data_IF_988200537329
#
_entry.id   IF_988200537329
#
_cell.length_a   1.000
_cell.length_b   1.000
_cell.length_c   1.000
_cell.angle_alpha   90.00
_cell.angle_beta   90.00
_cell.angle_gamma   90.00
#
_symmetry.space_group_name_H-M   'P 1'
#
loop_
_entity.id
_entity.type
_entity.pdbx_description
1 polymer ?
#
# COMPACT_ATOMS: atom_id res chain seq x y z
N UNK A 1 36.25 42.03 -4.16
CA UNK A 1 37.27 43.20 -4.00
C UNK A 1 38.29 42.86 -3.79
N UNK A 2 39.23 43.81 -4.71
CA UNK A 2 41.09 43.94 -5.36
C UNK A 2 41.39 43.95 -4.22
N UNK A 3 42.57 43.63 -4.21
CA UNK A 3 43.59 44.38 -3.10
C UNK A 3 44.34 45.56 -3.07
N UNK A 4 44.09 46.34 -4.49
CA UNK A 4 44.38 48.18 -4.64
C UNK A 4 43.12 48.62 -3.89
N UNK A 5 41.98 48.05 -3.85
CA UNK A 5 40.93 48.42 -3.78
C UNK A 5 40.58 48.72 -2.04
N UNK A 6 41.14 47.13 -1.26
CA UNK A 6 41.23 47.30 0.34
C UNK A 6 42.22 47.93 0.92
N UNK A 7 43.52 48.08 -0.12
CA UNK A 7 44.60 49.45 0.15
C UNK A 7 44.06 50.70 0.15
N UNK A 8 42.83 50.86 -0.30
CA UNK A 8 42.40 52.05 -0.61
C UNK A 8 41.33 52.18 0.93
N UNK A 9 40.50 51.59 0.69
CA UNK A 9 40.01 51.75 2.34
C UNK A 9 40.84 51.24 3.41
N UNK A 10 42.33 51.16 3.64
CA UNK A 10 42.96 51.08 4.58
C UNK A 10 43.78 52.08 5.03
N UNK A 11 43.69 53.30 4.04
CA UNK A 11 44.30 54.04 3.97
C UNK A 11 43.46 55.52 4.52
N UNK A 12 42.28 55.62 4.56
CA UNK A 12 41.33 56.03 5.20
C UNK A 12 41.49 56.64 6.23
N UNK A 13 42.01 58.29 6.43
CA UNK A 13 42.05 58.71 7.84
C UNK A 13 40.87 59.50 8.68
N UNK A 14 40.18 60.26 7.28
CA UNK A 14 39.24 60.75 7.75
C UNK A 14 38.08 60.28 6.72
N UNK A 15 36.83 59.77 6.90
CA UNK A 15 36.33 59.09 5.44
C UNK A 15 35.08 59.73 5.54
N UNK A 16 33.97 60.15 4.52
CA UNK A 16 32.91 60.54 4.35
C UNK A 16 31.89 59.65 4.90
N UNK A 17 30.82 60.44 5.43
CA UNK A 17 29.92 59.50 6.24
C UNK A 17 29.36 58.49 6.10
N UNK A 18 29.47 58.45 3.68
CA UNK A 18 28.56 57.35 3.60
C UNK A 18 29.52 56.56 3.69
N UNK A 19 31.02 56.19 3.39
CA UNK A 19 32.02 55.39 3.58
C UNK A 19 31.96 54.84 4.88
N UNK A 20 32.15 55.28 6.19
CA UNK A 20 32.21 55.22 7.30
C UNK A 20 30.99 54.27 8.11
N UNK A 21 29.24 54.43 7.40
CA UNK A 21 28.46 53.83 7.83
C UNK A 21 28.35 52.81 7.00
N UNK A 22 29.53 52.40 5.67
CA UNK A 22 29.28 51.71 4.67
C UNK A 22 30.60 50.39 5.75
N UNK A 23 31.34 50.58 5.74
CA UNK A 23 32.21 49.77 6.63
C UNK A 23 32.13 49.81 8.01
N UNK A 24 30.89 50.27 8.62
CA UNK A 24 30.26 49.89 10.01
C UNK A 24 28.95 48.90 9.42
N UNK A 25 28.37 49.08 8.25
CA UNK A 25 28.07 48.09 8.34
C UNK A 25 28.28 46.56 7.87
N UNK A 26 29.25 46.74 7.41
CA UNK A 26 30.90 45.29 7.07
C UNK A 26 30.43 44.69 8.45
N UNK A 27 30.93 45.48 9.10
CA UNK A 27 31.46 45.28 10.42
C UNK A 27 30.27 44.39 11.31
N UNK A 28 28.75 45.17 11.39
CA UNK A 28 28.13 44.21 11.93
C UNK A 28 27.47 43.12 11.52
N UNK A 29 27.49 42.80 10.01
CA UNK A 29 27.34 41.76 9.10
C UNK A 29 28.25 40.81 9.41
N UNK A 30 29.69 40.60 9.60
CA UNK A 30 30.50 39.88 9.97
C UNK A 30 30.30 39.62 11.86
N UNK A 31 29.68 40.29 12.68
CA UNK A 31 29.49 39.79 13.86
C UNK A 31 30.18 40.85 14.86
N UNK A 32 31.19 41.70 14.23
CA UNK A 32 31.78 42.76 14.95
C UNK A 32 31.33 43.98 15.65
N UNK A 33 30.84 43.71 16.51
CA UNK A 33 30.46 45.39 16.94
C UNK A 33 31.36 46.51 17.02
N UNK A 34 31.81 47.02 16.22
CA UNK A 34 32.59 48.34 15.84
C UNK A 34 31.79 49.59 16.52
N UNK A 35 31.87 50.28 17.54
CA UNK A 35 30.64 51.26 17.63
C UNK A 35 31.46 52.52 17.75
N UNK A 36 33.20 52.31 17.49
CA UNK A 36 33.64 53.77 17.23
C UNK A 36 34.34 53.22 15.70
N UNK A 37 34.40 54.61 15.06
CA UNK A 37 35.62 54.50 13.47
C UNK A 37 37.07 54.13 13.81
N UNK A 38 37.18 54.16 15.08
CA UNK A 38 39.00 53.53 15.05
C UNK A 38 38.78 51.80 15.24
N UNK A 39 37.38 51.61 16.01
CA UNK A 39 37.39 50.20 16.00
C UNK A 39 37.51 49.17 14.48
N UNK A 40 36.39 50.17 13.56
CA UNK A 40 36.21 49.98 12.49
C UNK A 40 37.50 49.73 11.49
N UNK A 41 38.11 50.81 11.48
CA UNK A 41 39.46 51.49 11.06
C UNK A 41 40.42 49.58 11.29
N UNK A 42 40.38 49.34 12.87
CA UNK A 42 41.10 48.84 13.12
C UNK A 42 41.03 47.16 12.56
N UNK A 43 39.56 46.90 12.62
CA UNK A 43 39.33 45.71 12.26
C UNK A 43 39.57 45.51 10.50
N UNK A 44 39.33 46.32 10.02
CA UNK A 44 39.34 46.45 8.34
C UNK A 44 40.88 46.45 8.05
N UNK A 45 41.54 47.12 8.77
CA UNK A 45 43.25 46.88 8.43
C UNK A 45 43.62 45.65 8.78
N UNK A 46 43.24 44.62 9.40
CA UNK A 46 43.56 43.04 9.84
C UNK A 46 44.01 42.90 8.43
N UNK A 47 44.71 41.70 8.40
CA UNK A 47 45.52 40.83 7.05
C UNK A 47 44.21 40.26 6.65
N UNK A 48 43.48 39.52 7.60
CA UNK A 48 42.29 37.91 7.37
C UNK A 48 41.51 38.77 6.75
N UNK A 49 40.89 40.13 7.14
CA UNK A 49 39.81 41.03 6.46
C UNK A 49 39.00 40.16 5.26
N UNK A 50 40.05 40.02 4.46
CA UNK A 50 39.64 39.48 2.90
C UNK A 50 39.42 38.09 2.78
N UNK A 51 39.96 36.88 3.84
CA UNK A 51 39.34 35.61 4.02
C UNK A 51 38.31 35.96 4.97
N UNK A 52 37.76 36.75 5.73
CA UNK A 52 36.67 36.58 6.17
C UNK A 52 35.73 36.98 5.58
N UNK A 53 35.88 38.15 4.78
CA UNK A 53 34.99 38.34 4.11
C UNK A 53 34.36 37.18 3.14
N UNK A 54 35.46 36.64 2.37
CA UNK A 54 35.04 35.81 1.42
C UNK A 54 34.70 34.49 1.77
N UNK A 55 34.88 34.13 3.04
CA UNK A 55 34.23 32.53 3.80
C UNK A 55 33.38 32.89 4.70
N UNK A 56 32.54 33.99 4.50
CA UNK A 56 31.27 34.08 5.00
C UNK A 56 30.43 33.34 4.60
N UNK A 57 29.87 32.87 5.59
CA UNK A 57 28.69 31.29 5.51
C UNK A 57 27.13 32.51 5.23
N UNK A 58 26.36 32.45 4.62
CA UNK A 58 24.93 33.18 4.83
C UNK A 58 24.25 32.03 5.45
N UNK A 59 24.13 31.35 5.29
CA UNK A 59 23.46 30.62 6.91
C UNK A 59 24.08 30.93 8.31
N UNK A 60 25.15 31.17 9.01
CA UNK A 60 25.44 31.58 9.87
C UNK A 60 25.12 32.72 10.43
N UNK A 61 24.51 33.51 9.82
CA UNK A 61 23.95 35.25 10.01
C UNK A 61 22.88 35.20 10.70
N UNK A 62 22.82 35.39 11.84
CA UNK A 62 21.74 35.16 12.78
C UNK A 62 21.14 36.22 12.36
N UNK A 63 19.13 36.09 12.73
CA UNK A 63 18.37 36.96 12.54
C UNK A 63 18.28 38.32 12.69
N UNK A 64 19.19 38.71 14.63
CA UNK A 64 19.26 39.70 14.79
C UNK A 64 19.96 40.65 14.06
N UNK A 65 21.01 40.06 13.55
CA UNK A 65 22.23 40.37 12.65
C UNK A 65 21.26 40.93 11.35
N UNK A 66 20.73 40.56 10.93
CA UNK A 66 20.13 40.40 9.47
C UNK A 66 18.93 41.84 9.55
N UNK A 67 18.18 41.73 11.12
CA UNK A 67 17.52 43.15 11.15
C UNK A 67 18.07 44.00 11.63
N UNK A 68 19.19 43.74 12.50
CA UNK A 68 19.93 45.40 12.63
C UNK A 68 20.68 46.05 11.36
N UNK A 69 20.79 45.06 10.25
CA UNK A 69 21.14 45.64 9.31
C UNK A 69 20.22 46.21 8.04
N UNK A 70 19.21 45.46 8.25
CA UNK A 70 17.71 45.54 7.94
C UNK A 70 17.34 47.56 8.25
N UNK A 71 16.88 47.24 9.41
CA UNK A 71 16.55 49.00 9.93
C UNK A 71 17.62 50.01 10.43
N UNK A 72 18.53 49.55 10.14
CA UNK A 72 19.78 50.76 10.33
C UNK A 72 20.49 51.26 9.51
N UNK A 73 20.53 50.31 8.47
CA UNK A 73 21.18 50.60 6.43
C UNK A 73 20.74 50.40 5.63
N UNK A 74 19.87 49.35 5.63
CA UNK A 74 19.40 48.86 4.42
C UNK A 74 17.89 49.54 4.02
N UNK A 75 17.07 50.03 4.94
CA UNK A 75 16.45 50.94 5.23
C UNK A 75 16.67 52.77 4.17
N UNK A 76 17.43 53.11 4.66
CA UNK A 76 18.52 54.36 4.14
C UNK A 76 18.28 54.17 2.73
N UNK A 77 17.66 55.66 2.49
CA UNK A 77 17.83 55.98 0.68
C UNK A 77 19.32 56.44 0.69
N UNK A 78 19.94 56.38 1.17
CA UNK A 78 21.21 56.83 1.26
C UNK A 78 22.15 55.35 1.19
N UNK A 79 21.86 54.18 1.52
CA UNK A 79 22.67 53.50 1.78
C UNK A 79 22.59 52.52 0.52
N UNK A 80 22.64 52.91 -1.09
CA UNK A 80 22.53 52.44 -2.39
C UNK A 80 24.11 52.43 -3.11
N UNK A 81 24.38 51.42 -3.73
CA UNK A 81 25.04 51.43 -5.13
C UNK A 81 25.84 52.65 -5.42
N UNK A 82 24.59 53.10 -6.21
CA UNK A 82 25.57 54.52 -6.80
C UNK A 82 25.69 55.53 -5.83
N UNK A 83 24.74 55.94 -5.21
CA UNK A 83 25.46 56.95 -4.27
C UNK A 83 26.94 56.63 -3.66
N UNK A 84 26.82 55.55 -3.13
CA UNK A 84 28.02 54.85 -2.05
C UNK A 84 29.21 54.75 -3.45
N UNK A 85 29.12 54.08 -4.61
CA UNK A 85 30.09 54.40 -5.80
C UNK A 85 30.62 55.45 -5.98
N UNK A 86 29.79 56.38 -5.83
CA UNK A 86 30.16 58.06 -6.29
C UNK A 86 31.01 58.63 -5.66
N UNK A 87 31.13 57.86 -4.18
CA UNK A 87 31.74 58.30 -2.63
C UNK A 87 33.05 57.16 -3.09
N UNK A 88 33.54 56.10 -2.56
CA UNK A 88 33.96 55.35 -3.34
C UNK A 88 33.90 53.99 -4.29
N UNK A 89 34.51 53.53 -5.07
CA UNK A 89 34.75 52.34 -6.21
C UNK A 89 34.67 51.13 -5.11
N UNK A 90 35.67 51.14 -4.19
CA UNK A 90 35.48 49.89 -3.22
C UNK A 90 34.67 49.64 -2.52
N UNK A 91 34.32 50.80 -1.63
CA UNK A 91 33.08 50.80 -1.00
C UNK A 91 31.89 50.10 -1.89
N UNK A 92 31.75 50.61 -3.02
CA UNK A 92 30.33 49.96 -3.24
C UNK A 92 30.14 48.98 -4.14
N UNK A 93 31.16 48.11 -4.03
CA UNK A 93 31.34 46.64 -4.48
C UNK A 93 31.00 46.09 -3.13
N UNK A 94 31.81 46.46 -1.71
CA UNK A 94 31.10 45.65 -0.16
C UNK A 94 29.59 46.41 -0.14
N UNK A 95 29.18 47.44 -0.51
CA UNK A 95 27.62 47.61 -0.29
C UNK A 95 26.70 46.40 -1.37
N UNK A 96 27.59 46.36 -2.26
CA UNK A 96 26.43 45.05 -3.48
C UNK A 96 26.96 43.69 -2.91
N UNK A 97 28.10 43.65 -2.17
CA UNK A 97 28.43 42.27 -1.80
C UNK A 97 27.27 42.00 -0.24
N UNK A 98 27.03 42.99 0.74
CA UNK A 98 26.46 43.03 1.58
C UNK A 98 25.02 43.25 1.86
N UNK A 99 24.84 43.52 0.72
CA UNK A 99 23.22 43.77 0.20
C UNK A 99 22.71 42.06 0.07
N UNK A 100 23.64 41.36 -0.95
CA UNK A 100 22.96 40.57 -1.17
C UNK A 100 23.07 39.11 -0.39
N UNK A 101 24.08 39.27 0.64
CA UNK A 101 24.27 38.21 1.97
C UNK A 101 23.04 38.29 2.14
N UNK A 102 22.57 39.52 2.74
CA UNK A 102 21.53 39.77 3.68
C UNK A 102 19.81 39.44 2.83
N UNK A 103 20.05 39.46 1.34
CA UNK A 103 18.72 39.16 0.63
C UNK A 103 18.86 37.34 0.90
N UNK A 104 19.84 37.23 0.39
CA UNK A 104 19.94 35.53 0.43
C UNK A 104 19.77 34.62 1.70
N UNK A 105 19.85 35.43 3.03
CA UNK A 105 19.67 34.73 4.30
C UNK A 105 18.43 35.07 4.12
N UNK A 106 17.22 35.93 3.66
CA UNK A 106 16.04 36.42 3.74
C UNK A 106 15.55 34.72 2.46
N UNK A 107 15.94 34.78 2.03
CA UNK A 107 15.94 33.73 0.73
C UNK A 107 15.98 32.42 1.45
N UNK A 108 17.27 31.94 2.03
CA UNK A 108 17.12 30.92 2.97
C UNK A 108 16.65 30.85 4.00
N UNK A 109 16.13 31.60 4.85
CA UNK A 109 14.96 31.23 6.16
C UNK A 109 13.65 30.67 5.16
N UNK A 110 13.43 31.48 3.95
CA UNK A 110 12.30 30.97 3.50
C UNK A 110 11.96 29.21 2.86
N UNK A 111 13.41 29.21 2.43
CA UNK A 111 13.23 28.31 1.19
C UNK A 111 13.65 26.94 2.74
N UNK A 112 14.13 27.03 3.75
CA UNK A 112 14.39 25.78 4.86
C UNK A 112 12.81 25.31 4.85
N UNK A 113 12.00 25.69 5.31
CA UNK A 113 10.74 25.42 5.38
C UNK A 113 9.96 24.21 4.57
N UNK A 114 10.32 25.04 3.18
CA UNK A 114 9.82 24.51 1.81
C UNK A 114 10.53 23.15 1.16
N UNK A 115 11.99 23.28 1.65
CA UNK A 115 12.92 21.98 1.57
C UNK A 115 12.51 21.31 2.35
N UNK A 116 12.26 21.26 3.84
CA UNK A 116 11.98 20.75 4.59
C UNK A 116 10.65 19.90 4.57
N UNK A 117 9.63 20.40 3.78
CA UNK A 117 8.03 19.93 3.56
C UNK A 117 8.47 19.25 2.37
N UNK A 118 9.04 19.58 1.66
CA UNK A 118 9.59 18.93 0.32
C UNK A 118 9.76 17.54 0.65
N UNK A 119 10.43 17.33 1.62
CA UNK A 119 11.49 16.20 1.85
C UNK A 119 10.57 15.28 2.75
N UNK A 120 9.62 15.68 3.47
CA UNK A 120 8.70 15.11 3.90
C UNK A 120 7.39 14.52 3.01
N UNK A 121 7.21 15.24 2.21
CA UNK A 121 6.08 14.92 1.02
C UNK A 121 6.89 14.06 0.83
N UNK A 122 8.31 13.98 -0.47
CA UNK A 122 8.93 12.50 -0.91
C UNK A 122 8.40 11.23 0.20
N UNK A 123 9.10 11.43 1.33
CA UNK A 123 8.85 10.23 2.04
C UNK A 123 7.64 10.05 2.12
N UNK A 124 6.59 10.69 2.64
CA UNK A 124 5.27 10.19 2.95
C UNK A 124 4.69 9.41 1.49
N UNK A 125 5.16 10.16 -0.02
CA UNK A 125 4.65 9.82 -1.04
C UNK A 125 5.42 8.08 -1.23
N UNK A 126 6.62 7.81 -0.93
CA UNK A 126 7.32 6.78 -1.33
C UNK A 126 6.47 5.53 -0.14
N UNK A 127 6.23 5.92 1.37
CA UNK A 127 5.85 5.41 1.72
C UNK A 127 4.46 4.38 1.46
N UNK A 128 3.16 5.56 0.87
CA UNK A 128 2.20 5.00 0.36
C UNK A 128 2.15 4.37 -0.80
N UNK A 129 3.43 4.44 -1.60
CA UNK A 129 3.76 3.45 -2.76
C UNK A 129 3.75 2.51 -2.13
N UNK A 130 4.50 2.43 -1.32
CA UNK A 130 4.94 0.75 -1.06
C UNK A 130 3.64 0.20 -0.32
N UNK A 131 2.74 0.94 1.09
CA UNK A 131 2.11 0.43 1.14
C UNK A 131 0.68 0.02 -0.47
N UNK A 132 0.76 0.48 -1.37
CA UNK A 132 -0.32 0.50 -2.44
C UNK A 132 0.01 -1.00 -2.75
N UNK A 133 1.42 -1.23 -3.29
CA UNK A 133 2.05 -1.87 -3.98
C UNK A 133 1.40 -3.42 -2.83
N UNK A 134 2.17 -3.21 -1.41
CA UNK A 134 1.50 -4.55 -0.79
C UNK A 134 0.21 -4.57 -0.22
N UNK A 135 -0.85 -3.46 -0.58
CA UNK A 135 -2.14 -3.85 -0.63
C UNK A 135 -2.64 -4.46 -1.83
N UNK A 136 -1.91 -4.00 -3.47
CA UNK A 136 -2.43 -4.69 -4.57
C UNK A 136 -2.04 -6.34 -4.52
N UNK A 137 -0.61 -6.57 -4.11
CA UNK A 137 -0.39 -8.06 -3.63
C UNK A 137 -1.32 -9.09 -2.58
N UNK A 138 -1.78 -7.79 -1.39
CA UNK A 138 -2.68 -9.14 -0.63
C UNK A 138 -3.95 -9.08 -1.27
N UNK A 139 -4.62 -8.35 -2.47
CA UNK A 139 -5.74 -8.09 -2.89
C UNK A 139 -5.60 -9.36 -4.16
N UNK A 140 -4.56 -9.23 -5.24
CA UNK A 140 -4.56 -10.97 -5.84
C UNK A 140 -4.43 -11.83 -5.31
N UNK A 141 -3.63 -12.39 -3.88
CA UNK A 141 -3.67 -13.63 -3.46
C UNK A 141 -4.98 -13.83 -2.80
N UNK A 142 -5.69 -12.79 -2.01
CA UNK A 142 -7.03 -13.14 -1.86
C UNK A 142 -8.09 -13.39 -2.70
N UNK A 143 -7.89 -12.91 -4.18
CA UNK A 143 -8.67 -13.12 -5.35
C UNK A 143 -8.58 -14.35 -5.54
N UNK A 144 -7.02 -15.25 -5.45
CA UNK A 144 -6.61 -16.41 -6.05
C UNK A 144 -7.22 -17.14 -4.86
N UNK A 145 -7.06 -17.16 -3.71
CA UNK A 145 -7.99 -18.18 -2.26
C UNK A 145 -9.36 -17.99 -2.93
N UNK A 146 -9.96 -16.62 -3.17
CA UNK A 146 -11.10 -16.93 -3.13
C UNK A 146 -11.92 -17.70 -4.94
N UNK A 147 -10.92 -17.84 -6.14
CA UNK A 147 -11.10 -18.69 -6.72
C UNK A 147 -10.54 -20.39 -6.90
N UNK A 148 -9.82 -20.62 -5.73
CA UNK A 148 -9.49 -21.73 -5.38
C UNK A 148 -10.54 -22.04 -4.83
N UNK A 149 -10.86 -22.03 -3.60
CA UNK A 149 -12.36 -22.01 -2.64
C UNK A 149 -13.11 -21.88 -3.57
N UNK A 150 -14.13 -21.23 -4.50
CA UNK A 150 -14.69 -21.37 -5.40
C UNK A 150 -14.84 -22.66 -6.48
N UNK A 151 -13.72 -23.32 -6.78
CA UNK A 151 -13.44 -24.50 -7.67
C UNK A 151 -13.63 -25.34 -6.52
N UNK A 152 -13.30 -25.46 -5.43
CA UNK A 152 -13.78 -26.72 -4.74
C UNK A 152 -14.91 -27.05 -4.13
N UNK A 153 -15.93 -25.60 -3.52
CA UNK A 153 -17.31 -25.35 -3.36
C UNK A 153 -18.14 -26.15 -4.74
N UNK A 154 -17.88 -26.01 -5.83
CA UNK A 154 -18.26 -26.50 -7.17
C UNK A 154 -17.91 -27.73 -7.19
N UNK A 155 -16.84 -28.59 -6.69
CA UNK A 155 -16.38 -29.59 -7.02
C UNK A 155 -17.37 -30.69 -5.96
N UNK A 156 -17.01 -30.22 -4.81
CA UNK A 156 -18.17 -30.43 -3.57
C UNK A 156 -19.46 -30.44 -3.98
N UNK A 157 -20.17 -29.75 -4.37
CA UNK A 157 -21.77 -29.62 -4.70
C UNK A 157 -21.81 -30.70 -5.98
N UNK A 158 -21.28 -30.69 -6.62
CA UNK A 158 -21.26 -31.76 -7.88
C UNK A 158 -21.59 -33.35 -7.22
N UNK A 159 -20.14 -33.85 -6.57
CA UNK A 159 -20.37 -34.85 -5.89
C UNK A 159 -21.46 -34.69 -4.82
N UNK A 160 -21.81 -34.22 -4.12
CA UNK A 160 -23.23 -33.99 -3.57
C UNK A 160 -24.23 -34.30 -4.19
N UNK A 161 -24.80 -33.76 -5.52
CA UNK A 161 -25.50 -34.12 -6.18
C UNK A 161 -25.40 -35.49 -7.00
N UNK A 162 -24.30 -35.88 -7.02
CA UNK A 162 -24.31 -37.25 -7.69
C UNK A 162 -24.47 -38.58 -6.63
N UNK A 163 -23.59 -38.29 -5.85
CA UNK A 163 -24.30 -39.04 -4.47
C UNK A 163 -26.05 -38.81 -4.49
N UNK A 164 -26.50 -37.81 -4.10
CA UNK A 164 -28.03 -37.79 -3.50
C UNK A 164 -28.54 -38.81 -4.70
N UNK A 165 -28.23 -38.92 -6.07
CA UNK A 165 -28.96 -39.36 -7.30
C UNK A 165 -28.74 -40.56 -6.92
N UNK A 166 -27.66 -41.29 -6.80
CA UNK A 166 -27.27 -42.46 -6.24
C UNK A 166 -27.52 -42.71 -5.08
N UNK A 167 -28.00 -42.56 -4.30
CA UNK A 167 -29.16 -43.15 -3.38
C UNK A 167 -30.82 -42.68 -3.32
N UNK A 168 -31.07 -42.28 -4.54
CA UNK A 168 -32.56 -42.20 -4.73
C UNK A 168 -32.55 -43.45 -5.96
N UNK A 169 -31.37 -44.16 -6.53
CA UNK A 169 -31.01 -45.09 -7.47
C UNK A 169 -31.31 -46.10 -5.97
N UNK A 170 -30.59 -46.38 -5.26
CA UNK A 170 -30.37 -47.46 -4.69
C UNK A 170 -31.78 -47.38 -3.26
N UNK A 171 -32.23 -46.35 -3.30
CA UNK A 171 -33.73 -46.54 -2.31
C UNK A 171 -34.91 -46.76 -3.20
N UNK A 172 -34.95 -46.67 -4.95
CA UNK A 172 -35.92 -46.86 -5.55
C UNK A 172 -35.55 -48.98 -5.52
N UNK A 173 -34.30 -49.18 -5.63
CA UNK A 173 -34.33 -50.52 -5.77
C UNK A 173 -34.49 -51.13 -4.53
N UNK A 174 -34.15 -50.73 -3.39
CA UNK A 174 -35.14 -51.32 -2.12
C UNK A 174 -36.24 -51.15 -2.02
N UNK A 175 -37.08 -50.58 -2.14
CA UNK A 175 -38.29 -50.56 -2.93
C UNK A 175 -39.09 -51.31 -3.33
N UNK A 176 -38.51 -51.36 -4.80
CA UNK A 176 -38.64 -52.83 -5.49
C UNK A 176 -38.45 -54.32 -4.42
N UNK A 177 -37.35 -54.48 -4.29
CA UNK A 177 -37.03 -55.57 -3.25
C UNK A 177 -37.93 -56.12 -2.40
N UNK A 178 -38.36 -54.72 -1.53
CA UNK A 178 -39.18 -55.22 -0.66
C UNK A 178 -40.41 -55.39 -0.98
N UNK A 179 -41.33 -55.00 -2.21
CA UNK A 179 -42.57 -55.17 -2.94
C UNK A 179 -42.56 -56.55 -2.92
N UNK A 180 -41.23 -56.64 -3.81
CA UNK A 180 -41.09 -58.20 -4.21
C UNK A 180 -40.88 -59.71 -3.07
N UNK A 181 -40.44 -58.80 -2.26
CA UNK A 181 -40.56 -59.97 -0.67
C UNK A 181 -41.98 -60.04 -0.17
N UNK A 182 -42.77 -59.31 -0.47
CA UNK A 182 -44.41 -59.25 -0.15
C UNK A 182 -45.13 -59.97 -0.73
N UNK A 183 -44.64 -60.13 -2.26
CA UNK A 183 -45.38 -60.84 -3.50
C UNK A 183 -44.96 -62.40 -3.41
N UNK A 184 -43.56 -62.43 -2.67
CA UNK A 184 -43.62 -64.20 -3.13
C UNK A 184 -43.90 -64.28 -1.46
N UNK A 185 -43.58 -63.57 -0.32
CA UNK A 185 -45.10 -64.13 0.69
C UNK A 185 -46.23 -64.54 0.75
N UNK A 186 -46.81 -63.49 -0.19
CA UNK A 186 -48.09 -63.91 -0.57
C UNK A 186 -48.18 -65.16 -1.44
N UNK A 187 -47.60 -65.13 -1.99
CA UNK A 187 -47.82 -66.53 -2.70
C UNK A 187 -46.99 -67.44 -2.36
N UNK A 188 -46.61 -68.01 -1.72
CA UNK A 188 -46.21 -68.73 -0.55
C UNK A 188 -47.16 -69.23 0.30
N UNK A 189 -47.96 -68.81 0.68
CA UNK A 189 -49.49 -68.74 1.59
C UNK A 189 -50.13 -68.82 1.07
N UNK A 190 -50.59 -68.58 -0.14
CA UNK A 190 -51.00 -69.02 -1.45
C UNK A 190 -50.64 -70.66 -1.66
N UNK A 191 -49.64 -70.93 -2.15
CA UNK A 191 -49.02 -72.19 -2.31
C UNK A 191 -49.46 -72.88 -0.98
N UNK A 192 -49.37 -72.75 -0.05
CA UNK A 192 -49.01 -73.57 1.27
C UNK A 192 -50.81 -74.12 1.18
N UNK A 193 -51.60 -73.12 1.25
CA UNK A 193 -52.97 -73.10 1.15
C UNK A 193 -53.65 -74.30 0.36
N UNK A 194 -52.88 -74.07 -0.75
CA UNK A 194 -53.91 -75.12 -2.14
C UNK A 194 -53.04 -75.83 -1.59
N UNK A 195 -51.69 -76.43 -0.92
CA UNK A 195 -51.05 -77.88 -0.89
C UNK A 195 -52.10 -78.54 0.27
N UNK A 196 -52.78 -77.55 0.90
CA UNK A 196 -53.32 -78.43 1.98
C UNK A 196 -54.57 -78.69 1.78
N UNK A 197 -55.28 -78.02 0.90
CA UNK A 197 -56.70 -78.23 0.53
C UNK A 197 -56.53 -79.51 -0.88
N UNK A 198 -55.56 -79.60 -1.50
CA UNK A 198 -55.01 -80.74 -2.09
C UNK A 198 -54.76 -81.75 -1.46
N UNK A 199 -54.41 -81.58 0.14
CA UNK A 199 -54.05 -82.74 1.09
C UNK A 199 -55.41 -83.43 1.20
N UNK A 200 -56.00 -82.21 1.45
CA UNK A 200 -57.72 -82.78 2.20
C UNK A 200 -57.88 -83.67 1.27
N UNK A 201 -58.80 -83.12 0.14
CA UNK A 201 -58.80 -83.68 -1.21
C UNK A 201 -58.73 -85.07 -1.33
N UNK A 202 -57.39 -85.33 -1.47
CA UNK A 202 -56.66 -86.55 -1.59
C UNK A 202 -56.61 -87.87 -0.43
N UNK A 203 -57.27 -87.24 0.75
CA UNK A 203 -57.38 -87.41 2.30
C UNK A 203 -58.91 -88.02 2.29
N UNK A 204 -59.83 -87.30 1.60
CA UNK A 204 -61.22 -87.13 1.63
C UNK A 204 -61.81 -88.47 0.54
N UNK A 205 -60.72 -89.31 -0.47
CA UNK A 205 -61.44 -90.53 -0.70
C UNK A 205 -61.98 -90.65 -2.10
N UNK A 206 -61.62 -89.52 -3.38
CA UNK A 206 -61.55 -89.56 -4.38
C UNK A 206 -60.11 -90.45 -5.44
N UNK A 207 -59.69 -91.42 -5.38
CA UNK A 207 -58.56 -92.01 -5.87
C UNK A 207 -59.11 -93.00 -6.43
N UNK A 208 -60.06 -92.60 -7.33
CA UNK A 208 -60.56 -93.75 -8.45
C UNK A 208 -60.51 -93.09 -9.65
N UNK A 209 -60.21 -92.28 -9.67
CA UNK A 209 -60.30 -91.61 -11.42
C UNK A 209 -59.40 -89.99 -11.78
N UNK A 210 -58.02 -89.98 -11.67
CA UNK A 210 -56.73 -89.30 -12.13
C UNK A 210 -56.39 -89.19 -13.45
N UNK A 211 -57.51 -88.60 -14.95
CA UNK A 211 -56.54 -89.19 -15.69
C UNK A 211 -55.61 -88.40 -15.98
N UNK A 212 -54.50 -88.74 -16.85
CA UNK A 212 -53.34 -88.17 -17.79
C UNK A 212 -52.65 -86.90 -17.29
N UNK A 213 -53.75 -85.60 -17.51
CA UNK A 213 -53.91 -84.46 -17.52
C UNK A 213 -53.46 -83.98 -16.21
N UNK A 214 -53.10 -84.29 -14.84
CA UNK A 214 -52.89 -83.90 -13.40
C UNK A 214 -51.69 -84.30 -13.48
N UNK A 215 -50.60 -84.88 -14.55
CA UNK A 215 -49.26 -85.10 -14.34
C UNK A 215 -48.83 -84.15 -15.19
N UNK A 216 -49.27 -83.61 -16.32
CA UNK A 216 -48.99 -83.06 -17.19
C UNK A 216 -48.87 -81.62 -16.36
N UNK A 217 -50.37 -81.15 -15.77
CA UNK A 217 -50.22 -79.90 -15.28
C UNK A 217 -49.35 -79.72 -13.96
N UNK A 218 -48.87 -80.31 -13.29
CA UNK A 218 -47.69 -80.77 -12.35
C UNK A 218 -46.19 -80.18 -13.10
N UNK A 219 -46.22 -80.90 -14.45
CA UNK A 219 -44.81 -80.90 -14.97
C UNK A 219 -44.96 -79.53 -15.81
N UNK A 220 -45.89 -79.17 -16.08
CA UNK A 220 -45.92 -77.37 -16.86
C UNK A 220 -45.71 -76.28 -15.62
N UNK A 221 -46.15 -76.64 -14.28
CA UNK A 221 -45.96 -75.88 -12.90
C UNK A 221 -45.10 -75.94 -12.74
N UNK A 222 -43.76 -77.07 -13.17
CA UNK A 222 -42.22 -77.18 -12.67
C UNK A 222 -41.77 -76.38 -13.89
N UNK A 223 -41.57 -76.23 -15.20
CA UNK A 223 -41.26 -75.83 -16.13
C UNK A 223 -41.25 -74.08 -15.92
N UNK A 224 -42.82 -73.40 -15.26
CA UNK A 224 -42.55 -72.23 -15.65
C UNK A 224 -41.81 -71.28 -14.08
N UNK A 225 -41.63 -72.20 -12.98
CA UNK A 225 -40.84 -71.47 -11.92
C UNK A 225 -39.32 -71.76 -12.26
N UNK A 226 -38.94 -72.24 -13.51
CA UNK A 226 -37.51 -72.66 -14.11
C UNK A 226 -37.09 -71.39 -15.12
N UNK A 227 -38.31 -71.02 -16.02
CA UNK A 227 -38.31 -69.77 -16.95
C UNK A 227 -38.38 -68.38 -15.77
N UNK A 228 -38.93 -68.22 -14.60
CA UNK A 228 -38.92 -66.96 -13.53
C UNK A 228 -37.55 -67.19 -12.97
N UNK A 229 -36.56 -68.27 -13.03
CA UNK A 229 -35.60 -67.82 -12.24
C UNK A 229 -34.04 -67.83 -13.06
N UNK A 230 -34.04 -67.59 -14.47
CA UNK A 230 -33.33 -67.61 -15.51
C UNK A 230 -32.60 -65.93 -15.38
N UNK A 231 -31.38 -65.22 -15.76
CA UNK A 231 -31.16 -63.87 -15.05
C UNK A 231 -31.28 -62.92 -16.12
#
# INVERSE_FOLDING_TARGET
>A
MNNEELNEVRSFVNPSALVAMVLESICVLLGENATNWNAVRTFVRRRDFKSIVSNLKTEDIADAVRQKMRDKYLNRPDYNFEKISNASRACGRLVKWAIAQVQYADMLQKLKPLQDELGSLEQQASKNENEAEDLKKRIAQLEQSVESSFKEHKQLTSQAKALQTDLKNVQAKVDRSIALLESLVSERERWEATSETFRSQMSTGETARAPRLALLAAAVRAVDVVWLIAP
#
